data_IF_655530855076
#
_entry.id   IF_655530855076
#
_cell.length_a   1.000
_cell.length_b   1.000
_cell.length_c   1.000
_cell.angle_alpha   90.00
_cell.angle_beta   90.00
_cell.angle_gamma   90.00
#
_symmetry.space_group_name_H-M   'P 1'
#
loop_
_entity.id
_entity.type
_entity.pdbx_description
1 polymer ?
#
# COMPACT_ATOMS: atom_id res chain seq x y z
N UNK A 1 -10.62 -23.53 6.99
CA UNK A 1 -9.65 -22.95 7.90
C UNK A 1 -10.92 -22.40 8.81
N UNK A 2 -10.38 -22.44 9.94
CA UNK A 2 -10.94 -22.06 11.41
C UNK A 2 -10.50 -20.54 11.37
N UNK A 3 -11.82 -20.27 12.27
CA UNK A 3 -11.71 -18.57 12.53
C UNK A 3 -10.56 -18.55 13.00
N UNK A 4 -9.69 -17.10 13.25
CA UNK A 4 -8.61 -16.64 14.07
C UNK A 4 -7.25 -16.72 12.81
N UNK A 5 -7.43 -17.46 11.84
CA UNK A 5 -6.25 -18.12 11.34
C UNK A 5 -5.63 -17.15 10.49
N UNK A 6 -4.38 -17.12 10.75
CA UNK A 6 -3.29 -15.91 9.65
C UNK A 6 -3.65 -16.51 8.40
N UNK A 7 -3.60 -15.44 7.21
CA UNK A 7 -3.81 -15.93 6.07
C UNK A 7 -3.24 -15.16 5.03
N UNK A 8 -2.69 -15.49 3.91
CA UNK A 8 -1.93 -14.56 2.66
C UNK A 8 -2.19 -15.14 1.89
N UNK A 9 -1.98 -14.65 0.34
CA UNK A 9 -2.46 -14.58 -0.96
C UNK A 9 -3.78 -15.40 -1.39
N UNK A 10 -4.90 -13.95 -0.62
CA UNK A 10 -5.90 -14.48 -1.20
C UNK A 10 -6.86 -14.37 -2.12
N UNK A 11 -7.41 -15.05 -2.70
CA UNK A 11 -8.23 -14.77 -3.88
C UNK A 11 -9.67 -13.42 -4.03
N UNK A 12 -9.76 -12.36 -4.41
CA UNK A 12 -11.09 -11.83 -4.48
C UNK A 12 -12.24 -12.52 -5.32
N UNK A 13 -11.66 -12.85 -6.89
CA UNK A 13 -13.09 -13.75 -7.37
C UNK A 13 -12.51 -15.36 -7.53
N UNK A 14 -12.95 -16.30 -7.71
CA UNK A 14 -12.53 -17.57 -8.02
C UNK A 14 -12.03 -17.78 -8.98
N UNK A 15 -11.01 -18.45 -8.86
CA UNK A 15 -10.03 -19.27 -10.49
C UNK A 15 -9.21 -17.77 -10.70
N UNK A 16 -9.28 -16.44 -10.55
CA UNK A 16 -8.76 -15.38 -10.98
C UNK A 16 -7.00 -15.22 -9.99
N UNK A 17 -6.56 -16.47 -8.94
CA UNK A 17 -5.88 -16.45 -8.35
C UNK A 17 -5.71 -15.52 -7.67
N UNK A 18 -4.94 -15.83 -6.46
CA UNK A 18 -4.37 -14.76 -4.92
C UNK A 18 -3.45 -13.41 -5.58
N UNK A 19 -4.58 -12.16 -4.87
CA UNK A 19 -4.45 -10.99 -5.40
C UNK A 19 -4.16 -9.85 -4.29
N UNK A 20 -4.37 -10.70 -2.93
CA UNK A 20 -5.07 -9.51 -1.50
C UNK A 20 -3.35 -10.26 -0.80
N UNK A 21 -3.01 -9.43 0.11
CA UNK A 21 -1.77 -9.89 1.39
C UNK A 21 -0.56 -10.52 0.36
N UNK A 22 -0.63 -10.25 -0.59
CA UNK A 22 1.25 -10.65 -1.61
C UNK A 22 2.32 -10.16 -1.05
N UNK A 23 2.53 -8.95 -1.10
CA UNK A 23 3.83 -8.18 -0.34
C UNK A 23 4.65 -8.65 0.88
N UNK A 24 5.60 -8.83 1.26
CA UNK A 24 6.61 -9.03 2.20
C UNK A 24 5.99 -8.98 3.76
N UNK A 25 5.95 -9.53 5.05
CA UNK A 25 5.33 -9.84 6.07
C UNK A 25 3.70 -9.78 5.75
N UNK A 26 3.12 -9.49 4.86
CA UNK A 26 1.58 -9.32 4.77
C UNK A 26 1.48 -10.75 5.05
N UNK A 27 -0.26 -10.09 6.48
CA UNK A 27 -1.24 -11.07 6.63
C UNK A 27 -2.01 -10.27 6.98
N UNK A 28 -3.19 -11.33 6.75
CA UNK A 28 -4.88 -11.02 6.74
C UNK A 28 -5.08 -12.05 7.51
N UNK A 29 -6.34 -11.89 8.78
CA UNK A 29 -6.93 -12.49 9.74
C UNK A 29 -8.64 -12.95 9.20
N UNK A 30 -8.73 -13.88 9.04
CA UNK A 30 -10.13 -14.55 9.11
C UNK A 30 -11.17 -14.33 10.13
N UNK A 31 -11.97 -13.52 10.18
CA UNK A 31 -12.95 -13.01 11.65
C UNK A 31 -13.92 -13.64 11.72
N UNK A 32 -14.78 -13.89 10.84
CA UNK A 32 -16.33 -14.53 10.30
C UNK A 32 -16.45 -15.60 9.19
N UNK A 33 -17.42 -15.90 9.43
CA UNK A 33 -18.06 -16.81 8.27
C UNK A 33 -19.57 -16.93 8.30
N UNK A 34 -19.59 -16.13 7.31
CA UNK A 34 -21.36 -16.35 7.22
C UNK A 34 -21.88 -16.19 6.07
N UNK A 35 -22.75 -17.68 6.06
CA UNK A 35 -23.32 -18.07 4.28
C UNK A 35 -22.40 -18.23 3.65
N UNK A 36 -22.62 -17.61 2.12
CA UNK A 36 -21.92 -17.48 1.68
C UNK A 36 -20.49 -16.77 1.43
N UNK A 37 -20.53 -16.33 2.69
CA UNK A 37 -19.17 -15.33 2.64
C UNK A 37 -18.48 -15.21 3.59
N UNK A 38 -17.02 -14.73 3.76
CA UNK A 38 -16.06 -14.64 4.84
C UNK A 38 -15.53 -13.37 5.47
N UNK A 39 -15.63 -13.15 6.18
CA UNK A 39 -14.93 -12.10 6.65
C UNK A 39 -13.89 -11.62 7.07
N UNK A 40 -12.45 -10.82 6.65
CA UNK A 40 -11.46 -10.81 6.49
C UNK A 40 -11.00 -9.41 6.97
N UNK A 41 -10.09 -9.39 7.84
CA UNK A 41 -9.05 -8.16 8.15
C UNK A 41 -7.96 -8.13 7.60
N UNK A 42 -8.09 -7.36 6.27
CA UNK A 42 -7.01 -7.06 5.54
C UNK A 42 -5.48 -6.17 6.24
N UNK A 43 -4.43 -6.64 5.31
CA UNK A 43 -3.27 -5.87 6.37
C UNK A 43 -3.26 -4.48 6.82
N UNK A 44 -4.06 -3.36 5.55
CA UNK A 44 -4.14 -2.27 5.69
C UNK A 44 -5.61 -2.08 7.19
N UNK A 45 -6.62 -3.06 7.57
CA UNK A 45 -6.90 -2.70 8.86
C UNK A 45 -8.66 -2.43 8.48
N UNK A 46 -8.84 -2.79 7.27
CA UNK A 46 -10.00 -2.98 6.47
C UNK A 46 -10.55 -4.42 6.54
N UNK A 47 -11.81 -4.20 6.88
CA UNK A 47 -12.52 -5.22 7.13
C UNK A 47 -13.26 -5.66 5.70
N UNK A 48 -12.94 -6.69 5.03
CA UNK A 48 -13.70 -6.83 3.50
C UNK A 48 -14.07 -8.68 3.77
N UNK A 49 -15.25 -8.49 2.96
CA UNK A 49 -16.21 -9.48 2.49
C UNK A 49 -15.96 -10.50 1.67
N UNK A 50 -15.16 -11.44 1.28
CA UNK A 50 -15.08 -12.13 0.50
C UNK A 50 -15.90 -13.81 -0.17
N UNK A 51 -16.05 -13.91 -0.99
CA UNK A 51 -17.09 -15.54 -1.17
C UNK A 51 -15.81 -16.60 -0.33
N UNK A 52 -16.71 -17.52 0.37
CA UNK A 52 -16.23 -18.65 0.98
C UNK A 52 -15.48 -19.84 0.41
N UNK A 53 -15.55 -19.38 -1.25
CA UNK A 53 -15.32 -20.69 -2.07
C UNK A 53 -14.13 -20.04 -2.88
N UNK A 54 -13.42 -18.80 -2.67
CA UNK A 54 -12.07 -18.15 -3.07
C UNK A 54 -10.96 -18.61 -2.23
N UNK A 55 -9.79 -19.23 -2.44
CA UNK A 55 -8.66 -20.00 -2.25
C UNK A 55 -8.04 -18.96 -1.30
N UNK A 56 -7.09 -19.45 -0.16
CA UNK A 56 -6.05 -18.39 0.54
C UNK A 56 -4.62 -19.19 0.80
N UNK A 57 -3.83 -19.08 1.36
CA UNK A 57 -2.53 -20.06 1.63
C UNK A 57 -2.61 -19.22 2.85
N UNK A 58 -2.51 -20.63 4.13
CA UNK A 58 -2.13 -20.34 5.79
C UNK A 58 -0.90 -19.54 6.18
N UNK A 59 -0.71 -18.63 6.87
CA UNK A 59 0.51 -18.28 7.51
C UNK A 59 0.84 -16.52 7.19
N UNK A 60 2.13 -15.98 6.74
CA UNK A 60 2.16 -14.74 7.00
C UNK A 60 3.28 -15.09 5.46
N UNK A 61 3.55 -13.90 4.51
CA UNK A 61 4.59 -13.75 3.68
C UNK A 61 5.82 -14.00 4.38
N UNK A 62 7.02 -14.45 3.89
CA UNK A 62 8.15 -14.37 4.36
C UNK A 62 8.75 -13.08 4.16
N UNK A 63 10.26 -12.95 4.64
CA UNK A 63 11.09 -11.51 4.28
C UNK A 63 10.33 -10.19 5.77
N UNK A 64 10.07 -10.76 6.47
CA UNK A 64 9.09 -9.68 7.38
C UNK A 64 10.24 -8.37 7.52
N UNK A 65 11.52 -8.68 7.90
CA UNK A 65 12.34 -7.65 8.32
C UNK A 65 13.07 -6.96 6.79
N UNK A 66 12.42 -6.83 5.96
CA UNK A 66 12.47 -6.26 4.42
C UNK A 66 12.53 -4.57 4.62
N UNK A 67 11.86 -3.88 5.90
CA UNK A 67 11.56 -2.76 6.01
C UNK A 67 12.84 -2.04 7.12
N UNK A 68 13.76 -3.11 7.47
CA UNK A 68 14.49 -2.89 8.47
C UNK A 68 15.76 -2.69 7.50
N UNK A 69 15.87 -2.81 7.03
CA UNK A 69 17.02 -2.25 5.86
C UNK A 69 16.94 -1.02 5.01
N UNK A 70 18.17 0.04 5.74
CA UNK A 70 18.85 1.20 4.99
C UNK A 70 18.89 1.02 3.41
N UNK A 71 18.62 2.07 2.69
CA UNK A 71 19.16 1.89 1.33
C UNK A 71 20.42 2.96 1.40
N UNK A 72 21.01 3.35 2.28
CA UNK A 72 22.26 4.27 2.56
C UNK A 72 22.18 5.33 1.56
N UNK A 73 22.51 4.87 0.26
CA UNK A 73 22.75 6.26 -0.54
C UNK A 73 21.80 6.66 -1.57
N UNK A 74 21.99 7.51 -2.65
CA UNK A 74 21.10 8.41 -3.11
C UNK A 74 21.15 6.78 -4.79
N UNK A 75 21.96 6.35 -5.29
CA UNK A 75 21.86 5.58 -6.41
C UNK A 75 21.37 4.31 -6.35
N UNK A 76 21.68 3.69 -4.70
CA UNK A 76 20.56 2.12 -4.69
C UNK A 76 19.25 2.72 -4.87
N UNK A 77 18.11 3.94 -4.89
CA UNK A 77 16.80 4.10 -5.19
C UNK A 77 17.17 3.77 -6.57
N UNK A 78 17.88 4.79 -7.32
CA UNK A 78 17.99 4.47 -9.04
C UNK A 78 17.97 3.23 -9.73
N UNK A 79 18.70 2.37 -8.78
CA UNK A 79 18.74 0.46 -8.78
C UNK A 79 17.47 0.30 -8.88
N UNK A 80 16.41 0.59 -8.28
CA UNK A 80 15.35 0.40 -7.77
C UNK A 80 14.11 0.67 -9.17
N UNK A 81 14.88 1.47 -10.01
CA UNK A 81 13.78 2.27 -10.87
C UNK A 81 13.30 3.45 -10.47
N UNK A 82 13.33 3.89 -9.91
CA UNK A 82 12.84 5.35 -9.27
C UNK A 82 13.72 6.39 -9.38
N UNK A 83 13.07 6.89 -10.30
CA UNK A 83 13.96 8.48 -9.90
C UNK A 83 14.06 9.60 -9.44
N UNK A 84 14.78 10.61 -9.23
CA UNK A 84 14.45 11.85 -8.17
C UNK A 84 13.17 12.19 -8.76
N UNK A 85 12.70 12.88 -7.46
CA UNK A 85 11.11 13.78 -7.25
C UNK A 85 11.37 15.04 -6.68
N UNK A 86 11.13 15.71 -7.66
CA UNK A 86 10.89 17.51 -7.27
C UNK A 86 9.83 17.67 -6.20
N UNK A 87 10.43 18.66 -5.38
CA UNK A 87 9.46 19.14 -5.02
C UNK A 87 8.46 19.97 -4.83
N UNK A 88 7.21 20.39 -4.92
CA UNK A 88 6.09 21.55 -5.72
C UNK A 88 6.55 23.21 -5.47
N UNK A 89 7.06 22.84 -4.06
CA UNK A 89 7.45 24.19 -3.54
C UNK A 89 8.35 25.11 -4.27
N UNK A 90 8.96 24.21 -4.74
CA UNK A 90 10.22 24.75 -5.64
C UNK A 90 10.58 25.36 -7.33
N UNK A 91 9.06 24.48 -7.72
CA UNK A 91 8.74 24.44 -9.24
C UNK A 91 8.20 26.33 -9.40
N UNK A 92 8.19 26.69 -10.51
CA UNK A 92 7.46 27.73 -11.20
C UNK A 92 5.77 27.79 -10.49
N UNK A 93 5.32 28.56 -10.18
CA UNK A 93 3.61 28.89 -10.25
C UNK A 93 2.86 28.09 -11.29
N UNK A 94 3.39 28.19 -12.59
CA UNK A 94 3.12 27.14 -13.53
C UNK A 94 2.46 25.79 -13.70
N UNK A 95 3.82 24.95 -13.17
CA UNK A 95 4.47 23.85 -13.18
C UNK A 95 3.45 22.81 -11.63
N UNK A 96 3.57 23.75 -10.59
CA UNK A 96 2.79 23.06 -9.49
C UNK A 96 2.42 24.13 -8.76
N UNK A 97 0.78 23.85 -7.90
CA UNK A 97 -0.27 25.25 -7.34
C UNK A 97 0.79 25.75 -6.21
N UNK A 98 1.67 24.89 -5.60
CA UNK A 98 2.48 26.06 -4.52
C UNK A 98 3.83 26.46 -5.30
N UNK A 99 3.95 26.38 -6.21
CA UNK A 99 5.45 27.02 -7.22
C UNK A 99 5.64 28.73 -6.84
N UNK A 100 6.45 29.50 -6.61
CA UNK A 100 6.78 30.81 -7.03
C UNK A 100 7.01 31.18 -5.44
N UNK A 101 6.60 32.37 -5.53
CA UNK A 101 7.48 32.94 -4.35
C UNK A 101 8.93 33.83 -4.24
N UNK A 102 9.22 34.50 -3.56
CA UNK A 102 10.69 35.00 -3.26
C UNK A 102 11.23 34.12 -2.22
N UNK A 103 12.14 33.51 -2.74
CA UNK A 103 12.96 33.02 -2.01
C UNK A 103 12.38 31.36 -1.16
N UNK A 104 12.35 30.60 -0.04
CA UNK A 104 11.59 29.71 0.11
C UNK A 104 10.11 30.48 0.39
N UNK A 105 8.98 29.86 0.02
CA UNK A 105 7.72 30.16 0.32
C UNK A 105 7.06 28.89 0.86
N UNK A 106 6.06 29.53 1.92
CA UNK A 106 5.52 28.86 2.47
C UNK A 106 4.17 28.22 1.51
N UNK A 107 3.18 27.13 1.51
CA UNK A 107 2.11 26.78 0.86
C UNK A 107 1.22 27.55 0.28
N UNK A 108 1.16 28.62 0.73
CA UNK A 108 0.22 30.03 0.65
C UNK A 108 -1.23 29.48 0.18
N UNK A 109 -1.81 28.24 0.25
CA UNK A 109 -2.85 27.87 0.13
C UNK A 109 -3.67 27.35 1.19
N UNK A 110 -4.80 27.48 1.31
CA UNK A 110 -5.37 26.83 2.59
C UNK A 110 -5.31 25.40 3.06
N UNK A 111 -5.13 24.47 2.29
CA UNK A 111 -4.58 23.19 2.17
C UNK A 111 -3.75 22.92 1.07
N UNK A 112 -2.66 21.71 1.40
CA UNK A 112 -1.94 21.36 0.75
C UNK A 112 -2.54 20.43 -0.93
N UNK A 113 -2.17 20.94 -1.74
CA UNK A 113 -2.45 20.69 -3.01
C UNK A 113 -1.88 19.95 -4.25
N UNK A 114 -2.13 18.80 -4.71
CA UNK A 114 -1.90 17.77 -5.66
C UNK A 114 -0.97 18.63 -7.06
N UNK A 115 -0.43 18.11 -7.95
CA UNK A 115 0.05 19.34 -9.61
C UNK A 115 -0.67 19.54 -10.16
N UNK A 116 -2.44 18.85 -10.11
CA UNK A 116 -3.62 18.40 -10.72
C UNK A 116 -4.66 19.55 -10.36
N UNK A 117 -4.77 20.41 -9.13
CA UNK A 117 -5.56 20.92 -8.60
C UNK A 117 -5.36 22.75 -8.36
#
# INVERSE_FOLDING_TARGET
MPLGTAIHNIEITLGKGGQLARAAGAVAKLIAKEGKSATLKLPSGEVRLISKNCSATVGQVGNVGVNQKSLGRAGSKCWLGKRPVVRGVVMNPVDHPHGGGEGRAPIGRKKPATPWV
#
